data_IF_182829814939
#
_entry.id   IF_182829814939
#
_cell.length_a   1.000
_cell.length_b   1.000
_cell.length_c   1.000
_cell.angle_alpha   90.00
_cell.angle_beta   90.00
_cell.angle_gamma   90.00
#
_symmetry.space_group_name_H-M   'P 1'
#
loop_
_entity.id
_entity.type
_entity.pdbx_description
1 polymer ?
#
# COMPACT_ATOMS: atom_id res chain seq x y z
N UNK A 1 45.17 -11.40 0.53
CA UNK A 1 43.82 -12.44 1.09
C UNK A 1 42.35 -11.73 -0.10
N UNK A 2 41.30 -12.43 -0.32
CA UNK A 2 40.56 -11.88 -0.72
C UNK A 2 39.77 -10.46 -0.25
N UNK A 3 38.88 -9.51 -0.93
CA UNK A 3 38.12 -8.82 -0.06
C UNK A 3 37.15 -9.65 0.04
N UNK A 4 36.44 -9.45 1.29
CA UNK A 4 34.98 -9.63 1.83
C UNK A 4 34.14 -8.92 2.54
N UNK A 5 32.69 -8.43 2.33
CA UNK A 5 31.96 -7.36 2.75
C UNK A 5 31.09 -7.93 3.70
N UNK A 6 31.06 -7.11 4.73
CA UNK A 6 30.24 -7.16 5.96
C UNK A 6 28.78 -6.78 5.92
N UNK A 7 29.40 -5.49 5.49
CA UNK A 7 27.65 -4.73 5.29
C UNK A 7 27.84 -3.64 4.39
N UNK A 8 26.47 -3.33 4.15
CA UNK A 8 26.70 -1.96 3.10
C UNK A 8 24.80 -1.09 3.76
N UNK A 9 25.44 -0.05 4.11
CA UNK A 9 23.92 0.88 4.64
C UNK A 9 23.39 1.39 3.50
N UNK A 10 22.15 0.98 4.14
CA UNK A 10 21.18 1.80 3.28
C UNK A 10 21.09 3.36 2.40
N UNK A 11 20.75 3.61 0.72
CA UNK A 11 20.74 4.93 0.89
C UNK A 11 19.18 4.92 0.37
N UNK A 12 18.90 6.60 -0.11
CA UNK A 12 17.66 6.79 -0.81
C UNK A 12 17.46 5.85 -1.74
N UNK A 13 16.36 6.04 -2.08
CA UNK A 13 15.72 5.46 -3.64
C UNK A 13 16.19 6.60 -4.50
N UNK A 14 16.81 7.71 -4.40
CA UNK A 14 17.43 8.85 -5.53
C UNK A 14 19.07 8.07 -5.82
N UNK A 15 19.21 7.49 -5.27
CA UNK A 15 20.71 7.01 -4.62
C UNK A 15 21.67 8.03 -3.81
N UNK A 16 22.43 7.74 -4.29
CA UNK A 16 23.35 8.69 -2.81
C UNK A 16 25.11 7.42 -2.66
N UNK A 17 25.28 8.65 -1.44
CA UNK A 17 26.86 7.77 -1.05
C UNK A 17 26.52 6.46 0.09
N UNK A 18 26.60 5.41 -0.90
CA UNK A 18 26.89 3.80 -0.11
C UNK A 18 28.42 3.72 0.41
N UNK A 19 28.29 3.57 1.98
CA UNK A 19 29.30 3.04 2.36
C UNK A 19 29.42 1.49 2.67
N UNK A 20 30.14 0.78 2.25
CA UNK A 20 30.24 -0.46 1.88
C UNK A 20 31.49 -1.02 3.37
N UNK A 21 30.92 -1.65 4.20
CA UNK A 21 31.85 -2.18 5.40
C UNK A 21 32.53 -3.66 5.09
N UNK A 22 33.87 -4.02 5.00
CA UNK A 22 34.47 -4.77 5.15
C UNK A 22 35.82 -5.43 5.60
N UNK A 23 36.55 -6.37 4.97
CA UNK A 23 37.93 -6.76 4.94
C UNK A 23 39.01 -6.84 3.87
N UNK A 24 39.74 -6.39 4.49
CA UNK A 24 41.31 -6.49 2.81
C UNK A 24 41.05 -5.49 1.40
N UNK A 25 40.29 -4.60 2.13
CA UNK A 25 39.60 -3.59 0.66
C UNK A 25 41.05 -3.10 0.38
N UNK A 26 42.44 -2.85 0.88
CA UNK A 26 43.51 -2.37 1.10
C UNK A 26 43.76 -1.13 1.43
N UNK A 27 45.24 -0.54 1.41
CA UNK A 27 45.19 1.28 1.82
C UNK A 27 43.91 2.02 1.31
N UNK A 28 44.13 3.32 2.27
CA UNK A 28 43.09 4.41 2.15
C UNK A 28 43.53 5.17 1.09
N UNK A 29 42.85 5.52 0.00
CA UNK A 29 42.70 5.99 -1.29
C UNK A 29 42.60 5.13 -2.05
N UNK A 30 42.79 3.78 -1.99
CA UNK A 30 43.03 3.03 -3.28
C UNK A 30 41.69 3.01 -4.15
N UNK A 31 41.96 3.33 -5.24
CA UNK A 31 40.61 3.30 -6.32
C UNK A 31 40.25 2.00 -6.91
N UNK A 32 38.82 1.97 -6.82
CA UNK A 32 38.50 0.88 -6.68
C UNK A 32 38.29 0.10 -8.46
N UNK A 33 38.61 -1.11 -9.11
CA UNK A 33 38.27 -1.33 -10.23
C UNK A 33 36.36 -1.10 -10.68
N UNK A 34 35.88 -1.87 -9.62
CA UNK A 34 34.55 -2.45 -9.96
C UNK A 34 33.56 -2.37 -8.88
N UNK A 35 32.35 -1.48 -8.93
CA UNK A 35 31.58 -1.91 -7.56
C UNK A 35 30.15 -1.94 -8.37
N UNK A 36 29.16 -3.36 -8.44
CA UNK A 36 28.07 -3.55 -8.81
C UNK A 36 27.16 -3.74 -7.88
N UNK A 37 25.84 -2.83 -7.42
CA UNK A 37 24.76 -3.17 -6.68
C UNK A 37 23.43 -3.69 -7.79
N UNK A 38 23.57 -5.17 -7.86
CA UNK A 38 22.78 -6.13 -8.57
C UNK A 38 23.42 -6.14 -10.12
N UNK A 39 22.73 -5.15 -11.17
CA UNK A 39 22.93 -4.44 -12.38
C UNK A 39 23.64 -3.12 -12.70
N UNK A 40 23.60 -2.60 -11.64
CA UNK A 40 23.43 -0.91 -11.99
C UNK A 40 25.03 -0.47 -11.33
N UNK A 41 26.45 -0.20 -11.40
CA UNK A 41 26.91 0.74 -11.37
C UNK A 41 26.96 1.12 -10.52
N UNK A 42 28.38 1.26 -8.67
CA UNK A 42 28.22 2.10 -8.10
C UNK A 42 29.73 2.84 -8.66
N UNK A 43 29.25 4.25 -8.98
CA UNK A 43 30.64 4.98 -9.50
C UNK A 43 31.33 5.63 -8.59
N UNK A 44 32.49 6.27 -8.65
CA UNK A 44 33.52 6.89 -7.48
C UNK A 44 34.01 6.12 -6.72
N UNK A 45 34.23 4.88 -6.65
CA UNK A 45 34.54 3.68 -6.07
C UNK A 45 35.90 3.76 -5.06
N UNK A 46 35.97 4.60 -3.95
CA UNK A 46 37.54 4.29 -3.15
C UNK A 46 37.55 4.07 -1.91
N UNK A 47 38.70 3.47 -1.22
CA UNK A 47 38.62 3.18 0.15
C UNK A 47 38.80 4.70 0.72
N UNK A 48 37.73 3.98 1.93
CA UNK A 48 37.55 5.39 2.38
C UNK A 48 38.32 5.51 4.39
N UNK A 49 38.41 4.44 4.68
CA UNK A 49 38.74 3.40 5.97
C UNK A 49 39.85 2.31 5.06
N UNK A 50 41.11 2.74 5.82
CA UNK A 50 42.37 1.36 5.05
C UNK A 50 41.55 -0.06 5.70
N UNK A 51 41.82 -1.06 4.55
CA UNK A 51 41.48 -2.37 4.48
C UNK A 51 39.62 -2.21 4.88
N UNK A 52 38.90 -1.69 5.15
CA UNK A 52 37.59 -1.46 6.32
C UNK A 52 36.45 -0.95 5.73
N UNK A 53 36.68 0.23 4.72
CA UNK A 53 35.51 1.24 4.14
C UNK A 53 35.85 1.30 3.11
N UNK A 54 34.73 0.89 1.66
CA UNK A 54 34.56 1.70 0.24
C UNK A 54 33.36 2.08 0.19
N UNK A 55 33.48 3.34 0.35
CA UNK A 55 32.69 4.37 -0.50
C UNK A 55 32.29 4.69 -2.06
N UNK A 56 31.23 4.72 -2.47
CA UNK A 56 31.13 4.81 -3.90
C UNK A 56 29.70 5.29 -3.87
N UNK A 57 29.15 6.23 -5.17
CA UNK A 57 28.15 6.73 -5.70
C UNK A 57 26.80 5.63 -6.08
N UNK A 58 25.96 5.13 -5.50
CA UNK A 58 24.88 4.53 -5.73
C UNK A 58 23.97 5.08 -6.78
N UNK A 59 23.35 4.70 -7.74
CA UNK A 59 22.68 5.31 -8.93
C UNK A 59 20.88 5.06 -7.99
N UNK A 60 20.19 5.61 -8.33
CA UNK A 60 18.90 5.78 -8.08
C UNK A 60 18.35 4.02 -8.71
N UNK A 61 17.23 3.86 -7.70
CA UNK A 61 16.84 2.16 -7.66
C UNK A 61 15.68 2.16 -6.68
N UNK A 62 15.44 0.89 -6.08
CA UNK A 62 13.93 0.65 -5.33
C UNK A 62 14.94 -1.25 -4.75
N UNK A 63 14.56 -1.21 -3.55
CA UNK A 63 14.33 -3.00 -3.51
C UNK A 63 15.13 -3.34 -2.79
N UNK A 64 15.29 -4.33 -1.87
CA UNK A 64 16.50 -5.22 -1.05
C UNK A 64 16.63 -6.17 -1.07
N UNK A 65 17.91 -6.60 -0.64
CA UNK A 65 18.09 -8.29 -1.32
C UNK A 65 19.26 -7.80 -2.12
N UNK A 66 19.98 -6.82 -2.32
CA UNK A 66 20.54 -6.78 -3.53
C UNK A 66 21.68 -7.61 -3.86
N UNK A 67 22.18 -8.43 -4.57
CA UNK A 67 24.01 -8.63 -4.11
C UNK A 67 24.79 -7.24 -4.78
N UNK A 68 25.55 -7.34 -4.01
CA UNK A 68 26.75 -6.30 -4.50
C UNK A 68 27.64 -7.25 -4.95
N UNK A 69 28.40 -6.87 -5.94
CA UNK A 69 30.01 -7.03 -6.64
C UNK A 69 30.84 -6.13 -6.68
N UNK A 70 32.13 -6.90 -5.64
CA UNK A 70 33.32 -5.72 -5.73
C UNK A 70 34.69 -6.64 -6.62
N UNK A 71 35.23 -5.59 -6.89
CA UNK A 71 36.62 -6.05 -7.84
C UNK A 71 37.51 -4.57 -6.97
N UNK A 72 38.70 -4.91 -6.13
CA UNK A 72 39.22 -3.73 -5.98
C UNK A 72 40.40 -3.81 -7.57
N UNK A 73 41.27 -4.86 -7.71
CA UNK A 73 42.30 -4.83 -8.93
C UNK A 73 42.24 -5.50 -10.31
N UNK A 74 42.33 -5.53 -11.28
CA UNK A 74 42.19 -5.99 -13.17
C UNK A 74 42.63 -7.11 -12.67
N UNK A 75 43.74 -7.28 -12.08
CA UNK A 75 44.38 -8.91 -12.02
C UNK A 75 43.97 -9.54 -11.21
N UNK A 76 42.52 -9.35 -9.78
CA UNK A 76 42.54 -10.44 -9.22
C UNK A 76 41.63 -10.76 -9.89
N UNK A 77 41.55 -12.73 -10.12
CA UNK A 77 40.42 -13.30 -10.40
C UNK A 77 39.45 -13.63 -9.52
N UNK A 78 39.38 -13.06 -8.42
CA UNK A 78 38.52 -12.76 -6.90
C UNK A 78 37.63 -12.24 -6.11
N UNK A 79 36.89 -11.69 -7.42
CA UNK A 79 35.43 -10.80 -6.36
C UNK A 79 35.29 -11.06 -4.97
N UNK A 80 34.71 -10.12 -4.06
CA UNK A 80 33.87 -10.07 -3.17
C UNK A 80 33.01 -11.56 -3.42
N UNK A 81 32.55 -12.39 -4.65
CA UNK A 81 32.15 -13.97 -4.44
C UNK A 81 30.67 -13.44 -4.01
N UNK A 82 30.68 -14.36 -2.48
CA UNK A 82 29.81 -14.74 -1.59
C UNK A 82 29.34 -13.76 -0.74
N UNK A 83 30.26 -12.86 -0.34
CA UNK A 83 29.94 -11.91 0.77
C UNK A 83 29.61 -11.01 0.88
N UNK A 84 28.83 -10.75 -0.64
CA UNK A 84 27.92 -9.39 -1.05
C UNK A 84 26.84 -9.76 -1.26
N UNK A 85 26.37 -11.18 -1.12
CA UNK A 85 24.92 -11.58 -1.59
C UNK A 85 23.88 -10.61 -0.76
N UNK A 86 22.73 -10.06 -1.39
CA UNK A 86 21.88 -9.85 -0.78
C UNK A 86 22.03 -8.79 0.39
N UNK A 87 23.37 -7.97 0.61
CA UNK A 87 23.64 -7.04 1.32
C UNK A 87 22.93 -5.67 1.13
N UNK A 88 23.05 -5.40 0.08
CA UNK A 88 22.50 -3.84 -0.44
C UNK A 88 21.01 -3.69 -0.54
N UNK A 89 20.64 -2.82 0.13
CA UNK A 89 19.40 -2.37 -0.23
C UNK A 89 19.22 -0.71 -0.64
N UNK A 90 18.18 -0.22 -1.11
CA UNK A 90 17.60 0.96 -1.02
C UNK A 90 16.61 1.17 0.67
N UNK A 91 16.54 2.37 1.05
CA UNK A 91 15.87 2.38 2.28
C UNK A 91 14.52 2.23 1.66
N UNK A 92 13.76 1.67 3.01
CA UNK A 92 12.22 1.06 2.76
C UNK A 92 11.03 2.62 2.33
N UNK A 93 10.33 2.19 1.22
CA UNK A 93 9.33 3.15 1.63
C UNK A 93 8.85 3.75 2.80
N UNK A 94 8.21 5.15 3.16
CA UNK A 94 7.97 5.63 4.25
C UNK A 94 6.78 6.21 3.66
N UNK A 95 5.51 5.38 4.16
CA UNK A 95 4.35 6.68 4.29
C UNK A 95 4.45 7.35 5.43
N UNK A 96 3.92 8.72 5.07
CA UNK A 96 4.11 9.81 6.19
C UNK A 96 2.70 10.49 6.48
N UNK A 97 1.70 10.29 5.31
CA UNK A 97 0.17 10.55 5.42
C UNK A 97 -0.17 10.07 4.03
N UNK A 98 -1.60 10.08 4.48
CA UNK A 98 -2.65 9.72 3.73
C UNK A 98 -3.40 10.59 3.47
N UNK A 99 -3.72 11.64 1.87
CA UNK A 99 -5.15 12.24 2.05
C UNK A 99 -6.06 12.04 1.20
N UNK A 100 -7.20 12.26 1.21
CA UNK A 100 -8.18 12.12 0.64
C UNK A 100 -9.76 12.79 1.39
N UNK A 101 -10.47 12.93 0.38
CA UNK A 101 -11.75 13.80 1.08
C UNK A 101 -12.78 12.58 -0.34
N UNK A 102 -14.21 12.30 0.52
CA UNK A 102 -15.08 11.91 -0.19
C UNK A 102 -15.05 12.78 -1.32
N UNK A 103 -15.67 11.96 -2.61
CA UNK A 103 -16.26 12.69 -3.89
C UNK A 103 -17.70 13.05 -3.45
N UNK A 104 -18.06 14.01 -4.36
CA UNK A 104 -19.24 15.13 -4.29
C UNK A 104 -20.07 13.68 -4.47
N UNK A 105 -20.89 13.09 -4.23
CA UNK A 105 -22.36 12.09 -4.41
C UNK A 105 -23.01 12.78 -5.37
N UNK A 106 -23.68 12.87 -6.34
CA UNK A 106 -24.40 13.25 -7.31
C UNK A 106 -25.45 12.56 -7.37
N UNK A 107 -26.74 12.40 -6.34
CA UNK A 107 -27.98 11.50 -6.60
C UNK A 107 -28.86 12.33 -7.12
N UNK A 108 -30.09 11.76 -7.86
CA UNK A 108 -30.65 12.15 -8.41
C UNK A 108 -32.33 10.77 -7.80
N UNK A 109 -33.96 11.68 -7.84
CA UNK A 109 -34.22 11.05 -7.63
C UNK A 109 -34.44 9.32 -6.95
N UNK A 110 -33.82 9.49 -5.85
CA UNK A 110 -33.20 8.51 -4.87
C UNK A 110 -32.18 7.48 -5.50
N UNK A 111 -31.51 8.04 -6.96
CA UNK A 111 -30.57 7.25 -7.46
C UNK A 111 -29.40 7.88 -7.34
N UNK A 112 -28.19 7.23 -7.28
CA UNK A 112 -27.08 7.89 -7.94
C UNK A 112 -26.26 7.11 -9.17
N UNK A 113 -25.18 7.79 -9.88
CA UNK A 113 -24.25 7.37 -11.06
C UNK A 113 -24.07 5.67 -10.29
N UNK A 114 -23.96 4.92 -11.32
CA UNK A 114 -23.15 3.24 -11.42
C UNK A 114 -21.91 3.68 -11.39
N UNK A 115 -21.10 2.72 -10.58
CA UNK A 115 -19.56 2.21 -10.83
C UNK A 115 -18.79 3.16 -9.56
N UNK A 116 -17.77 3.31 -10.09
CA UNK A 116 -16.97 3.94 -9.34
C UNK A 116 -17.36 5.70 -8.63
N UNK A 117 -16.91 5.94 -7.92
CA UNK A 117 -16.80 7.51 -7.24
C UNK A 117 -15.96 8.45 -7.80
N UNK A 118 -14.37 7.61 -8.76
CA UNK A 118 -13.47 8.61 -9.18
C UNK A 118 -13.07 9.00 -7.58
N UNK A 119 -13.20 8.43 -6.51
CA UNK A 119 -12.19 9.08 -5.24
C UNK A 119 -10.92 8.60 -5.44
N UNK A 120 -9.76 9.83 -5.23
CA UNK A 120 -8.54 9.65 -5.32
C UNK A 120 -7.88 9.85 -4.21
N UNK A 121 -6.88 9.12 -3.95
CA UNK A 121 -5.57 9.52 -2.70
C UNK A 121 -4.76 10.09 -3.00
N UNK A 122 -3.76 11.01 -2.06
CA UNK A 122 -2.49 11.31 -2.31
C UNK A 122 -1.73 10.84 -0.57
N UNK A 123 -0.81 10.46 -1.71
CA UNK A 123 0.10 10.03 -0.66
C UNK A 123 1.34 10.09 -0.40
N UNK A 124 1.65 10.65 0.65
CA UNK A 124 3.08 11.49 0.87
C UNK A 124 3.91 10.83 1.19
N UNK A 125 5.34 10.76 1.46
CA UNK A 125 6.36 9.85 1.67
C UNK A 125 7.56 9.66 0.98
N UNK A 126 8.31 9.02 1.83
CA UNK A 126 9.61 8.95 1.55
C UNK A 126 10.30 7.53 1.13
N UNK A 127 11.39 7.58 0.04
CA UNK A 127 12.08 6.67 -0.42
C UNK A 127 10.93 5.57 -1.63
N UNK A 128 9.96 6.31 -1.90
CA UNK A 128 8.90 5.71 -3.23
C UNK A 128 10.00 5.01 -4.02
N UNK A 129 10.63 5.52 -4.62
CA UNK A 129 11.40 5.24 -6.38
C UNK A 129 11.19 6.32 -7.21
N UNK A 130 11.65 6.28 -7.88
CA UNK A 130 11.77 7.35 -9.38
C UNK A 130 10.29 6.62 -10.68
N UNK A 131 10.91 5.41 -10.52
CA UNK A 131 9.92 4.58 -11.89
C UNK A 131 8.82 3.96 -11.18
N UNK A 132 7.57 4.59 -11.83
CA UNK A 132 6.74 3.90 -11.36
C UNK A 132 5.97 2.40 -11.55
N UNK A 133 6.75 2.06 -12.38
CA UNK A 133 6.60 0.93 -13.06
C UNK A 133 7.10 -0.21 -12.14
N UNK A 134 8.13 0.19 -10.77
CA UNK A 134 8.76 -0.96 -9.85
C UNK A 134 7.69 -0.31 -8.71
N UNK A 135 6.37 0.42 -8.62
CA UNK A 135 6.20 0.95 -7.04
C UNK A 135 4.56 0.05 -7.64
N UNK A 136 4.39 0.11 -5.95
CA UNK A 136 2.59 -1.27 -6.21
C UNK A 136 2.04 -0.14 -4.30
N UNK A 137 0.75 0.16 -4.73
CA UNK A 137 0.22 0.91 -4.07
C UNK A 137 -1.31 0.14 -3.35
N UNK A 138 -1.65 -0.44 -2.08
CA UNK A 138 -2.92 -1.26 -2.01
C UNK A 138 -3.40 -1.05 -1.08
N UNK A 139 -4.58 -0.79 -0.24
CA UNK A 139 -5.15 -1.20 0.80
C UNK A 139 -4.86 -2.84 1.14
N UNK A 140 -4.47 -2.69 2.95
CA UNK A 140 -4.33 -4.06 3.19
C UNK A 140 -5.79 -4.76 3.32
N UNK A 141 -6.11 -5.61 2.86
CA UNK A 141 -7.31 -6.35 2.37
C UNK A 141 -8.12 -6.62 4.59
N UNK A 142 -9.43 -6.39 3.91
CA UNK A 142 -9.74 -6.66 5.40
C UNK A 142 -10.05 -8.24 5.80
N UNK A 143 -9.27 -9.14 4.60
CA UNK A 143 -9.39 -10.51 4.93
C UNK A 143 -8.19 -10.95 5.33
N UNK A 144 -6.78 -9.93 5.99
CA UNK A 144 -6.07 -10.36 5.90
C UNK A 144 -6.03 -10.72 7.75
N UNK A 145 -5.80 -12.16 7.61
CA UNK A 145 -4.78 -12.66 8.80
C UNK A 145 -3.99 -12.49 9.44
N UNK A 146 -4.38 -12.27 11.17
CA UNK A 146 -3.11 -11.66 11.51
C UNK A 146 -1.88 -12.42 11.61
N UNK A 147 -1.78 -13.48 11.32
CA UNK A 147 -0.70 -14.49 11.02
C UNK A 147 -0.30 -14.29 9.83
N UNK A 148 -0.94 -14.03 8.72
CA UNK A 148 -0.68 -13.92 7.60
C UNK A 148 0.00 -12.53 7.61
N UNK A 149 -0.09 -10.93 8.47
CA UNK A 149 -0.13 -10.43 8.67
C UNK A 149 1.48 -10.69 9.18
N UNK A 150 1.60 -10.99 10.41
CA UNK A 150 3.45 -11.12 11.00
C UNK A 150 3.83 -12.18 10.08
N UNK A 151 3.79 -13.18 8.95
CA UNK A 151 4.44 -13.40 8.08
C UNK A 151 5.04 -12.63 7.02
N UNK A 152 4.08 -11.42 5.98
CA UNK A 152 4.27 -10.19 5.26
C UNK A 152 3.44 -11.14 3.94
N UNK A 153 2.41 -12.07 4.65
CA UNK A 153 1.68 -12.69 3.56
C UNK A 153 0.64 -12.90 3.23
N UNK A 154 0.74 -11.02 3.22
CA UNK A 154 -0.89 -10.30 3.05
C UNK A 154 -0.94 -10.03 1.75
N UNK A 155 -2.78 -9.71 1.24
CA UNK A 155 -3.08 -9.43 0.37
C UNK A 155 -3.21 -7.82 0.16
N UNK A 156 -3.29 -7.30 -1.25
CA UNK A 156 -3.38 -5.84 -1.21
C UNK A 156 -4.94 -5.67 -2.27
N UNK A 157 -5.63 -5.11 -2.33
CA UNK A 157 -6.26 -4.40 -2.78
C UNK A 157 -5.79 -3.15 -3.57
N UNK A 158 -5.27 -3.03 -4.44
CA UNK A 158 -4.26 -2.65 -5.62
C UNK A 158 -5.25 -1.03 -5.91
N UNK A 159 -4.70 -0.19 -5.94
CA UNK A 159 -4.75 1.28 -6.37
C UNK A 159 -4.69 1.34 -7.99
N UNK A 160 -5.67 2.03 -8.42
CA UNK A 160 -5.36 2.65 -9.85
C UNK A 160 -4.84 3.73 -10.42
N UNK A 161 -4.70 3.61 -11.52
CA UNK A 161 -4.26 4.91 -12.29
C UNK A 161 -2.75 5.83 -11.34
N UNK A 162 -1.85 4.77 -10.64
CA UNK A 162 -0.86 5.67 -9.99
C UNK A 162 0.01 6.33 -10.75
N UNK A 163 -0.17 8.03 -9.88
CA UNK A 163 0.76 8.81 -10.67
C UNK A 163 1.77 9.69 -10.04
N UNK A 164 2.53 10.21 -10.35
CA UNK A 164 3.36 11.17 -9.27
C UNK A 164 2.12 12.46 -9.52
N UNK A 165 2.23 13.25 -7.89
CA UNK A 165 1.49 14.63 -7.90
C UNK A 165 2.20 15.73 -7.20
N UNK A 166 2.32 17.07 -7.84
CA UNK A 166 2.02 17.96 -8.92
C UNK A 166 2.53 16.59 -9.94
N UNK A 167 2.36 16.94 -11.15
CA UNK A 167 2.70 16.34 -12.51
C UNK A 167 4.04 17.39 -12.70
N UNK A 168 5.24 17.64 -12.43
CA UNK A 168 5.77 18.85 -12.05
C UNK A 168 7.63 17.77 -12.44
N UNK A 169 8.15 18.12 -12.50
CA UNK A 169 9.24 18.21 -13.04
C UNK A 169 10.57 17.76 -11.46
N UNK A 170 10.79 16.91 -11.10
CA UNK A 170 11.52 16.89 -9.88
C UNK A 170 10.28 15.62 -8.57
N UNK A 171 10.38 14.31 -9.11
CA UNK A 171 10.10 13.07 -8.04
C UNK A 171 11.00 12.84 -7.73
N UNK A 172 11.48 12.48 -6.47
CA UNK A 172 10.61 13.32 -5.14
C UNK A 172 11.31 15.29 -5.41
N UNK A 173 10.64 15.99 -4.33
CA UNK A 173 10.99 16.90 -4.25
C UNK A 173 12.43 17.26 -3.47
N UNK A 174 12.76 18.29 -3.53
CA UNK A 174 14.26 18.66 -2.80
C UNK A 174 14.04 18.33 -1.57
N UNK A 175 13.22 17.46 -0.51
CA UNK A 175 13.17 17.36 0.88
C UNK A 175 12.95 16.00 0.75
N UNK A 176 13.45 15.49 -0.81
CA UNK A 176 13.25 14.16 -0.55
C UNK A 176 12.05 13.60 -0.36
N UNK A 177 10.87 14.63 -0.41
CA UNK A 177 9.45 14.19 -0.23
C UNK A 177 8.78 13.57 -1.52
N UNK A 178 8.12 12.56 -2.09
CA UNK A 178 7.56 11.63 -3.09
C UNK A 178 5.68 11.97 -2.65
N UNK A 179 4.74 12.64 -3.61
CA UNK A 179 3.86 12.50 -3.38
C UNK A 179 3.11 11.70 -4.67
N UNK A 180 2.40 10.44 -4.22
CA UNK A 180 1.46 9.98 -5.28
C UNK A 180 0.53 10.35 -5.20
N UNK A 181 -0.67 10.22 -6.61
CA UNK A 181 -1.83 10.37 -6.49
C UNK A 181 -2.59 8.75 -7.00
N UNK A 182 -3.37 8.11 -6.61
CA UNK A 182 -4.28 6.75 -6.98
C UNK A 182 -5.56 6.95 -7.04
N UNK A 183 -6.50 6.56 -7.46
CA UNK A 183 -7.08 6.34 -7.67
C UNK A 183 -8.18 5.16 -6.83
N UNK A 184 -9.03 5.09 -5.69
CA UNK A 184 -9.32 4.18 -5.27
C UNK A 184 -10.42 3.14 -5.88
N UNK A 185 -10.19 2.08 -5.86
CA UNK A 185 -11.13 1.08 -6.73
C UNK A 185 -12.41 1.12 -5.92
N UNK A 186 -13.69 0.43 -6.45
CA UNK A 186 -14.45 -0.19 -5.49
C UNK A 186 -14.48 -0.97 -4.51
N UNK A 187 -14.84 -0.90 -2.96
CA UNK A 187 -14.60 -1.74 -2.34
C UNK A 187 -15.17 -1.33 -0.65
N UNK A 188 -14.84 -1.66 0.31
CA UNK A 188 -15.37 -1.66 1.43
C UNK A 188 -14.36 -1.37 2.67
N UNK A 189 -14.81 -1.24 4.02
CA UNK A 189 -14.28 -1.17 5.18
C UNK A 189 -13.84 -0.03 5.13
N UNK A 190 -13.73 0.24 7.06
CA UNK A 190 -12.65 1.48 7.38
C UNK A 190 -11.12 1.47 7.64
N UNK A 191 -10.58 2.27 8.24
CA UNK A 191 -9.54 2.53 8.48
C UNK A 191 -8.20 0.99 8.21
N UNK A 192 -8.36 0.66 6.73
CA UNK A 192 -7.21 0.15 5.68
C UNK A 192 -5.78 1.08 5.63
N UNK A 193 -4.61 0.30 6.10
CA UNK A 193 -3.49 0.53 6.03
C UNK A 193 -2.87 0.61 4.25
N UNK A 194 -2.46 1.80 4.28
CA UNK A 194 -2.20 2.12 2.88
C UNK A 194 -0.61 1.34 3.06
N UNK A 195 -0.46 0.65 2.18
CA UNK A 195 0.77 0.02 1.66
C UNK A 195 1.18 0.57 0.32
N UNK A 196 2.78 0.87 0.18
CA UNK A 196 3.63 1.09 -0.41
C UNK A 196 4.76 0.60 -0.59
N UNK A 197 4.90 -0.34 -1.78
CA UNK A 197 5.79 -1.42 -2.25
C UNK A 197 6.65 -0.65 -3.40
N UNK A 198 7.79 -0.78 -3.06
CA UNK A 198 8.94 -0.70 -4.01
C UNK A 198 9.91 -1.52 -4.13
N UNK A 199 9.37 -2.22 -5.34
CA UNK A 199 10.33 -3.05 -5.97
C UNK A 199 10.14 -4.76 -4.74
N UNK A 200 10.68 -5.01 -3.83
CA UNK A 200 10.29 -6.13 -3.25
C UNK A 200 10.78 -5.69 -1.93
N UNK A 201 10.58 -4.76 -1.42
CA UNK A 201 10.15 -4.03 0.17
C UNK A 201 8.69 -2.88 -0.22
N UNK A 202 8.05 -3.06 1.20
CA UNK A 202 6.84 -2.18 1.44
C UNK A 202 7.34 -1.60 2.77
N UNK A 203 6.33 -0.68 3.32
CA UNK A 203 6.29 -0.41 4.36
C UNK A 203 5.80 -0.93 5.78
N UNK A 204 5.29 -1.66 5.61
CA UNK A 204 4.69 -2.88 6.27
C UNK A 204 5.63 -3.46 7.33
N UNK A 205 5.69 -5.05 6.15
CA UNK A 205 6.52 -6.04 6.65
C UNK A 205 7.86 -6.41 6.01
N UNK A 206 8.02 -5.86 4.77
CA UNK A 206 9.41 -6.34 4.13
C UNK A 206 9.91 -4.95 4.10
N UNK A 207 10.42 -4.95 5.59
CA UNK A 207 11.69 -3.63 5.74
C UNK A 207 12.61 -4.11 6.95
N UNK A 208 13.94 -3.23 6.64
CA UNK A 208 14.90 -3.63 8.03
C UNK A 208 13.96 -3.38 9.10
N UNK A 209 13.21 -2.26 8.95
CA UNK A 209 12.30 -2.28 10.78
C UNK A 209 11.01 -2.52 10.17
N UNK A 210 10.24 -4.00 10.20
CA UNK A 210 8.76 -3.77 10.39
C UNK A 210 8.03 -2.81 10.93
N UNK A 211 7.13 -2.57 10.56
CA UNK A 211 6.16 -1.60 11.58
C UNK A 211 5.82 -2.81 12.65
N UNK A 212 5.34 -2.27 13.96
CA UNK A 212 5.09 -3.31 14.80
C UNK A 212 3.35 -3.64 14.60
N UNK A 213 3.03 -4.65 14.12
CA UNK A 213 1.90 -5.54 14.03
C UNK A 213 1.02 -5.58 15.45
N UNK A 214 1.39 -5.49 16.37
CA UNK A 214 0.65 -5.64 17.50
C UNK A 214 -0.13 -4.12 17.68
N UNK A 215 1.16 -3.30 17.40
CA UNK A 215 0.42 -1.76 17.76
C UNK A 215 -0.53 -1.46 16.55
N UNK A 216 -0.39 -2.30 15.64
CA UNK A 216 -1.36 -1.60 14.39
C UNK A 216 -2.78 -2.41 14.33
N UNK A 217 -2.57 -3.89 15.73
CA UNK A 217 -4.13 -4.36 15.38
C UNK A 217 -4.61 -3.59 16.41
N UNK A 218 -3.58 -3.37 17.68
CA UNK A 218 -4.48 -3.53 19.08
C UNK A 218 -4.60 -1.69 19.30
N UNK A 219 -4.09 -0.95 18.67
CA UNK A 219 -4.17 0.41 18.32
C UNK A 219 -3.78 1.12 17.07
N UNK A 220 -4.67 1.10 15.75
CA UNK A 220 -4.73 1.44 14.73
C UNK A 220 -4.67 2.90 14.61
N UNK A 221 -5.39 3.66 15.72
CA UNK A 221 -4.96 5.00 15.63
C UNK A 221 -4.09 5.97 15.38
N UNK A 222 -2.87 5.27 16.17
CA UNK A 222 -1.87 5.25 15.77
C UNK A 222 -0.48 5.61 14.75
N UNK A 223 -1.17 4.64 13.93
CA UNK A 223 -1.22 4.35 12.48
C UNK A 223 -2.38 5.72 11.38
N UNK A 224 -3.00 6.20 11.90
CA UNK A 224 -4.25 6.87 11.31
C UNK A 224 -3.98 7.85 10.28
N UNK A 225 -2.55 8.30 10.26
CA UNK A 225 -1.93 9.01 8.51
C UNK A 225 -1.62 8.59 7.96
N UNK A 226 -1.72 6.94 7.67
CA UNK A 226 -1.25 6.00 7.08
C UNK A 226 -2.55 5.07 6.22
N UNK A 227 -3.78 5.62 7.02
CA UNK A 227 -5.03 4.76 6.47
C UNK A 227 -5.96 5.09 5.83
N UNK A 228 -7.02 4.67 5.42
CA UNK A 228 -8.15 5.35 4.40
C UNK A 228 -9.29 4.18 4.93
N UNK A 229 -10.21 5.36 4.71
CA UNK A 229 -12.08 4.94 4.78
C UNK A 229 -12.63 4.98 3.76
N UNK A 230 -13.55 3.82 3.29
CA UNK A 230 -14.41 3.81 2.56
C UNK A 230 -15.32 4.63 3.52
N UNK A 231 -16.54 5.45 2.53
CA UNK A 231 -17.37 5.92 3.09
C UNK A 231 -18.71 5.18 3.86
N UNK A 232 -19.29 5.43 4.63
CA UNK A 232 -20.28 4.65 5.11
C UNK A 232 -21.38 4.87 4.14
N UNK A 233 -21.84 4.01 4.28
CA UNK A 233 -23.29 3.70 3.10
C UNK A 233 -24.08 4.54 3.21
N UNK A 234 -24.96 5.04 2.88
CA UNK A 234 -25.91 5.96 2.91
C UNK A 234 -27.57 5.56 2.10
N UNK A 235 -28.24 4.88 2.03
CA UNK A 235 -29.92 4.41 1.65
C UNK A 235 -30.42 5.59 1.77
N UNK A 236 -30.99 5.46 -0.15
CA UNK A 236 -31.81 6.91 -0.23
C UNK A 236 -33.24 6.40 -0.56
N UNK A 237 -33.46 5.10 -1.17
CA UNK A 237 -34.74 4.49 -1.39
C UNK A 237 -34.27 3.32 -1.51
N UNK A 238 -35.77 2.87 -1.47
CA UNK A 238 -36.11 1.15 -1.53
C UNK A 238 -37.32 1.07 -2.27
N UNK A 239 -37.38 -0.38 -3.12
CA UNK A 239 -38.73 -1.11 -3.79
C UNK A 239 -39.76 -1.54 -2.43
N UNK A 240 -41.34 -1.21 -2.89
CA UNK A 240 -41.77 -2.08 -1.66
C UNK A 240 -41.84 -3.85 -2.17
N UNK A 241 -42.48 -4.66 -0.76
CA UNK A 241 -42.53 -5.78 -1.29
C UNK A 241 -44.23 -5.92 -0.45
N UNK A 242 -44.81 -6.86 -0.93
CA UNK A 242 -46.37 -7.43 -0.54
C UNK A 242 -45.99 -7.97 0.85
N UNK A 243 -47.16 -7.44 1.82
CA UNK A 243 -47.04 -7.89 3.36
C UNK A 243 -46.55 -9.66 3.04
N UNK A 244 -46.89 -10.08 2.07
CA UNK A 244 -46.33 -11.55 3.01
C UNK A 244 -45.12 -11.84 2.30
N UNK A 245 -44.52 -10.76 1.94
CA UNK A 245 -42.85 -10.38 1.95
C UNK A 245 -42.42 -10.77 0.19
N UNK A 246 -41.29 -10.22 -0.46
CA UNK A 246 -41.08 -10.62 -1.28
C UNK A 246 -39.31 -9.93 -1.34
N UNK A 247 -38.80 -10.04 -2.52
CA UNK A 247 -37.61 -9.05 -3.33
C UNK A 247 -37.84 -7.71 -2.93
N UNK A 248 -36.97 -7.00 -2.45
CA UNK A 248 -36.84 -5.29 -2.88
C UNK A 248 -35.20 -5.19 -3.28
N UNK A 249 -35.64 -4.03 -3.75
CA UNK A 249 -34.22 -3.78 -4.16
C UNK A 249 -33.89 -2.10 -2.88
N UNK A 250 -32.85 -2.05 -2.62
CA UNK A 250 -32.13 -0.80 -2.09
C UNK A 250 -31.53 -0.01 -2.87
N UNK A 251 -31.25 0.87 -3.02
CA UNK A 251 -30.57 2.67 -3.38
C UNK A 251 -30.02 3.24 -2.50
N UNK A 252 -28.83 3.30 -3.15
CA UNK A 252 -28.06 4.14 -2.26
C UNK A 252 -26.82 4.52 -3.21
N UNK A 253 -25.68 4.96 -1.94
CA UNK A 253 -24.32 5.19 -2.88
C UNK A 253 -23.55 4.28 -1.28
N UNK A 254 -22.35 4.03 -1.78
CA UNK A 254 -21.67 3.17 -0.37
C UNK A 254 -21.56 1.65 -0.49
N UNK A 255 -22.34 0.81 -1.18
CA UNK A 255 -22.78 -0.18 -0.78
C UNK A 255 -21.39 -0.93 -0.88
N UNK A 256 -20.41 -0.42 -1.89
CA UNK A 256 -19.14 -1.38 -2.28
C UNK A 256 -19.59 -2.10 -3.52
N UNK A 257 -18.45 -3.54 -3.86
CA UNK A 257 -18.53 -3.81 -5.21
C UNK A 257 -19.19 -5.11 -5.20
N UNK A 258 -20.14 -5.61 -6.04
CA UNK A 258 -21.16 -6.60 -6.61
C UNK A 258 -20.36 -7.60 -5.90
N UNK A 259 -21.72 -8.49 -5.32
CA UNK A 259 -21.48 -9.39 -4.37
C UNK A 259 -22.11 -9.56 -2.65
N UNK A 260 -21.49 -9.92 -2.10
CA UNK A 260 -22.11 -9.91 -0.69
C UNK A 260 -20.65 -9.61 0.47
N UNK A 261 -19.60 -9.38 -0.35
CA UNK A 261 -18.16 -8.98 0.71
C UNK A 261 -18.33 -7.98 1.89
N UNK A 262 -19.38 -7.03 0.63
CA UNK A 262 -18.94 -5.46 1.42
C UNK A 262 -20.29 -5.26 2.54
N UNK A 263 -21.14 -6.48 2.61
CA UNK A 263 -22.44 -6.15 3.37
C UNK A 263 -22.20 -7.58 4.69
N UNK A 264 -22.32 -7.11 5.72
CA UNK A 264 -22.57 -8.21 6.91
C UNK A 264 -24.05 -8.65 7.08
N UNK A 265 -24.93 -7.39 7.11
CA UNK A 265 -26.63 -7.92 7.74
C UNK A 265 -27.42 -6.54 7.07
N UNK A 266 -28.21 -6.70 6.32
CA UNK A 266 -29.39 -5.63 6.04
C UNK A 266 -30.80 -5.66 7.14
N UNK A 267 -31.13 -4.97 7.78
CA UNK A 267 -32.38 -5.22 8.71
C UNK A 267 -33.03 -4.18 8.23
N UNK A 268 -34.49 -4.26 8.35
CA UNK A 268 -35.59 -3.36 8.41
C UNK A 268 -36.26 -3.63 9.64
N UNK A 269 -36.37 -1.87 9.58
CA UNK A 269 -37.08 -1.59 11.58
C UNK A 269 -38.00 -1.16 11.12
N UNK A 270 -39.23 -1.49 12.15
CA UNK A 270 -40.39 -1.56 12.17
C UNK A 270 -40.53 -0.36 13.34
N UNK A 271 -41.69 0.76 13.04
CA UNK A 271 -42.07 1.61 14.07
C UNK A 271 -42.63 1.27 14.89
N UNK A 272 -42.90 0.33 15.14
CA UNK A 272 -43.69 -0.18 16.83
C UNK A 272 -42.69 0.10 17.63
N UNK A 273 -43.21 0.23 19.53
CA UNK A 273 -42.28 0.04 20.13
C UNK A 273 -43.11 -1.53 20.76
N UNK A 274 -42.01 -2.25 20.70
CA UNK A 274 -40.67 -2.55 20.70
C UNK A 274 -40.59 -2.27 19.28
N UNK A 275 -39.34 -1.76 18.86
CA UNK A 275 -38.85 -1.72 17.04
C UNK A 275 -38.74 -3.08 16.80
N UNK A 276 -38.91 -4.06 15.92
CA UNK A 276 -39.06 -5.25 15.42
C UNK A 276 -38.05 -4.70 14.33
N UNK A 277 -36.64 -5.69 14.16
CA UNK A 277 -35.86 -5.70 13.35
C UNK A 277 -36.75 -7.64 12.41
N UNK A 278 -36.43 -6.54 11.35
CA UNK A 278 -37.07 -7.61 9.93
C UNK A 278 -35.67 -8.04 9.47
N UNK A 279 -35.18 -8.99 9.56
CA UNK A 279 -33.91 -9.47 8.54
C UNK A 279 -33.96 -9.85 6.89
N UNK A 280 -33.46 -8.83 6.18
CA UNK A 280 -33.53 -9.52 4.78
C UNK A 280 -32.72 -9.74 4.54
N UNK A 281 -32.49 -11.70 3.69
CA UNK A 281 -31.89 -12.56 4.04
C UNK A 281 -31.64 -12.18 2.40
N UNK A 282 -30.53 -12.79 2.14
CA UNK A 282 -29.57 -13.69 0.77
C UNK A 282 -29.53 -12.13 -0.25
N UNK A 283 -29.30 -10.99 1.03
CA UNK A 283 -28.49 -9.79 0.32
C UNK A 283 -27.20 -9.93 -0.60
N UNK A 284 -27.22 -9.04 -1.60
CA UNK A 284 -26.40 -8.78 -2.87
C UNK A 284 -26.66 -7.33 -2.99
N UNK A 285 -25.39 -6.76 -2.94
CA UNK A 285 -24.97 -5.86 -4.25
C UNK A 285 -25.38 -6.17 -5.96
N UNK A 286 -26.16 -5.60 -6.28
CA UNK A 286 -26.11 -5.74 -7.90
C UNK A 286 -25.19 -4.91 -8.95
N UNK A 287 -25.55 -3.65 -8.37
CA UNK A 287 -24.58 -2.86 -8.94
C UNK A 287 -23.93 -1.74 -7.87
N UNK A 288 -22.54 -1.86 -8.54
CA UNK A 288 -21.55 -1.78 -7.48
C UNK A 288 -21.51 -0.03 -6.82
N UNK A 289 -21.48 0.24 -5.84
CA UNK A 289 -21.74 1.29 -4.95
C UNK A 289 -23.41 1.86 -4.77
N UNK A 290 -24.37 1.53 -5.79
CA UNK A 290 -25.51 2.06 -5.50
C UNK A 290 -26.35 1.42 -5.56
N UNK A 291 -26.76 -0.13 -5.75
CA UNK A 291 -27.94 -0.52 -5.68
C UNK A 291 -27.39 -2.77 -4.96
N UNK A 292 -28.24 -2.54 -3.94
CA UNK A 292 -28.57 -4.65 -3.66
C UNK A 292 -30.12 -4.91 -3.23
N UNK A 293 -29.79 -6.22 -3.88
CA UNK A 293 -31.13 -6.49 -3.40
C UNK A 293 -31.03 -7.43 -2.35
N UNK A 294 -32.29 -7.83 -1.81
CA UNK A 294 -32.19 -8.81 -0.73
C UNK A 294 -33.90 -9.07 -0.56
N UNK A 295 -34.09 -10.64 0.26
CA UNK A 295 -35.08 -11.06 0.32
C UNK A 295 -35.71 -10.85 1.52
N UNK A 296 -37.21 -9.95 1.53
CA UNK A 296 -37.50 -9.47 3.09
C UNK A 296 -38.73 -10.70 3.26
N UNK A 297 -38.84 -11.18 4.52
CA UNK A 297 -39.58 -12.43 5.15
C UNK A 297 -41.32 -11.08 5.23
N UNK A 298 -42.21 -12.06 5.35
CA UNK A 298 -43.50 -11.59 5.94
C UNK A 298 -43.68 -10.40 7.12
N UNK A 299 -44.22 -9.91 6.98
CA UNK A 299 -44.05 -8.45 8.01
C UNK A 299 -45.39 -7.50 7.70
N UNK A 300 -45.60 -6.36 8.84
CA UNK A 300 -46.64 -5.75 8.97
C UNK A 300 -45.99 -4.24 8.90
N UNK A 301 -46.73 -3.87 8.20
CA UNK A 301 -46.72 -1.81 7.93
C UNK A 301 -46.57 -1.67 6.51
N UNK A 302 -46.15 0.06 6.96
CA UNK A 302 -45.16 0.63 5.38
C UNK A 302 -44.33 1.30 6.38
N UNK A 303 -43.82 2.14 5.33
CA UNK A 303 -42.41 3.37 5.65
C UNK A 303 -41.55 2.53 6.65
N UNK A 304 -41.03 1.33 6.80
CA UNK A 304 -40.19 0.72 7.97
C UNK A 304 -38.53 1.21 7.71
N UNK A 305 -38.31 1.30 7.92
CA UNK A 305 -36.62 2.16 8.04
C UNK A 305 -35.68 1.32 7.67
N UNK A 306 -35.36 1.40 6.46
CA UNK A 306 -33.93 0.30 6.17
C UNK A 306 -32.33 0.80 6.46
#
# INVERSE_FOLDING_TARGET
TSPAIVSVDPVPTQGGIATITGVNFGPLNTEVHSVVLGSAPCTDARVTAEDTEIQCLAPPGVGGSIDIRLKINTDAETDSLDSGRGKFRYRCPLVTAVSYSPPPTVCADGRCAEGPTGQKVTIYGNNFGGNLSSIHVGLLSPETSEEALREGDYVLWELLDLEYHPDVPLQPNPNGLYTLRAGIPVGHSRDRLVVVAAGNQDNLMRCEQPLDVDELIETPGRYAQMMFSYTRPDILSTTSAPTAGGRITIFGNGFGPVGRDGVSRVLVESWHAPPRQILCENFNVTVSNVALECDLGAGEGGQLNV
#
